data_IF_472254883899
#
_entry.id   IF_472254883899
#
_cell.length_a   1.000
_cell.length_b   1.000
_cell.length_c   1.000
_cell.angle_alpha   90.00
_cell.angle_beta   90.00
_cell.angle_gamma   90.00
#
_symmetry.space_group_name_H-M   'P 1'
#
loop_
_entity.id
_entity.type
_entity.pdbx_description
1 polymer ?
#
# COMPACT_ATOMS: atom_id res chain seq x y z
N UNK A 1 16.88 -68.09 -58.06
CA UNK A 1 17.44 -66.83 -57.62
C UNK A 1 16.35 -65.42 -57.24
N UNK A 2 15.98 -65.80 -56.11
CA UNK A 2 15.05 -64.58 -55.80
C UNK A 2 15.78 -63.55 -54.91
N UNK A 3 15.88 -62.71 -55.26
CA UNK A 3 16.90 -61.61 -54.62
C UNK A 3 16.66 -60.23 -55.16
N UNK A 4 16.65 -59.43 -54.26
CA UNK A 4 16.77 -57.77 -54.26
C UNK A 4 15.63 -56.84 -54.31
N UNK A 5 14.56 -57.04 -54.93
CA UNK A 5 13.39 -56.66 -55.22
C UNK A 5 12.50 -55.76 -53.74
N UNK A 6 12.71 -56.01 -52.95
CA UNK A 6 11.98 -56.05 -51.45
C UNK A 6 13.36 -54.62 -50.79
N UNK A 7 14.27 -54.69 -51.43
CA UNK A 7 15.25 -54.01 -50.78
C UNK A 7 14.83 -52.36 -50.87
N UNK A 8 14.38 -52.61 -51.77
CA UNK A 8 14.18 -51.16 -52.80
C UNK A 8 13.36 -50.49 -52.58
N UNK A 9 11.88 -50.83 -52.31
CA UNK A 9 10.75 -50.79 -51.79
C UNK A 9 11.19 -50.14 -49.94
N UNK A 10 11.72 -50.51 -49.75
CA UNK A 10 11.97 -49.98 -47.95
C UNK A 10 12.89 -48.62 -47.79
N UNK A 11 13.59 -48.51 -48.84
CA UNK A 11 14.31 -46.60 -48.88
C UNK A 11 13.27 -45.81 -49.66
N UNK A 12 12.37 -45.75 -50.43
CA UNK A 12 11.14 -45.10 -50.97
C UNK A 12 10.69 -44.44 -49.18
N UNK A 13 10.03 -45.69 -48.41
CA UNK A 13 9.07 -45.44 -47.51
C UNK A 13 10.02 -44.43 -46.72
N UNK A 14 11.26 -44.32 -46.51
CA UNK A 14 11.97 -43.51 -45.76
C UNK A 14 11.76 -42.25 -45.73
N UNK A 15 11.76 -41.57 -46.68
CA UNK A 15 11.75 -40.60 -46.83
C UNK A 15 11.00 -39.66 -45.46
N UNK A 16 10.14 -40.52 -44.85
CA UNK A 16 10.00 -39.64 -43.72
C UNK A 16 10.93 -39.45 -42.94
N UNK A 17 11.86 -40.05 -42.74
CA UNK A 17 13.00 -39.55 -42.04
C UNK A 17 13.74 -38.48 -42.67
N UNK A 18 13.96 -37.86 -43.56
CA UNK A 18 14.68 -36.99 -43.98
C UNK A 18 13.64 -35.44 -43.29
N UNK A 19 12.52 -35.88 -42.65
CA UNK A 19 11.96 -34.92 -41.55
C UNK A 19 12.29 -34.62 -40.58
N UNK A 20 13.22 -35.31 -40.31
CA UNK A 20 13.08 -35.57 -38.50
C UNK A 20 14.44 -34.74 -38.09
N UNK A 21 15.05 -34.20 -39.19
CA UNK A 21 15.84 -33.10 -38.37
C UNK A 21 15.28 -31.82 -37.91
N UNK A 22 15.36 -31.21 -37.18
CA UNK A 22 15.31 -30.10 -36.00
C UNK A 22 14.34 -29.34 -36.50
N UNK A 23 14.86 -28.94 -37.68
CA UNK A 23 14.07 -28.07 -38.76
C UNK A 23 12.94 -28.27 -39.69
N UNK A 24 12.64 -29.69 -40.06
CA UNK A 24 12.46 -30.15 -41.26
C UNK A 24 10.70 -30.66 -41.31
N UNK A 25 10.15 -30.80 -39.84
CA UNK A 25 8.77 -30.81 -40.43
C UNK A 25 7.45 -29.79 -40.70
N UNK A 26 8.05 -28.65 -40.23
CA UNK A 26 6.91 -27.41 -39.92
C UNK A 26 7.73 -26.48 -39.86
N UNK A 27 8.33 -26.03 -41.47
CA UNK A 27 8.20 -24.80 -42.14
C UNK A 27 7.57 -23.79 -41.74
N UNK A 28 6.48 -23.97 -41.92
CA UNK A 28 5.44 -22.78 -41.62
C UNK A 28 5.68 -22.77 -39.96
N UNK A 29 5.99 -23.38 -39.50
CA UNK A 29 5.81 -23.01 -38.26
C UNK A 29 7.16 -22.32 -37.55
N UNK A 30 7.99 -22.20 -38.88
CA UNK A 30 9.52 -21.42 -38.62
C UNK A 30 8.81 -20.32 -39.17
N UNK A 31 8.60 -20.48 -40.46
CA UNK A 31 7.42 -19.16 -41.43
C UNK A 31 6.96 -17.95 -40.84
N UNK A 32 6.92 -17.27 -40.44
CA UNK A 32 5.56 -16.31 -40.23
C UNK A 32 5.64 -15.51 -38.77
N UNK A 33 6.23 -16.10 -38.07
CA UNK A 33 6.07 -15.50 -36.68
C UNK A 33 6.75 -13.89 -36.77
N UNK A 34 7.11 -13.50 -38.05
CA UNK A 34 7.99 -12.28 -37.98
C UNK A 34 9.30 -12.00 -36.77
N UNK A 35 9.58 -10.61 -36.57
CA UNK A 35 10.63 -10.12 -35.90
C UNK A 35 10.01 -10.45 -34.48
N UNK A 36 10.70 -10.50 -33.46
CA UNK A 36 10.31 -10.76 -32.24
C UNK A 36 9.30 -9.92 -31.28
N UNK A 37 7.85 -9.90 -30.68
CA UNK A 37 7.22 -8.65 -30.62
C UNK A 37 7.74 -7.86 -29.85
N UNK A 38 7.42 -6.63 -29.91
CA UNK A 38 7.72 -5.93 -28.48
C UNK A 38 7.51 -6.53 -27.06
N UNK A 39 8.74 -5.66 -26.44
CA UNK A 39 8.20 -6.51 -25.05
C UNK A 39 7.18 -6.55 -24.38
N UNK A 40 6.11 -5.73 -24.44
CA UNK A 40 4.76 -5.28 -24.21
C UNK A 40 3.50 -6.08 -24.63
N UNK A 41 4.28 -6.49 -25.71
CA UNK A 41 3.01 -7.63 -26.23
C UNK A 41 3.64 -9.89 -25.72
N UNK A 42 4.57 -9.56 -25.17
CA UNK A 42 4.91 -10.95 -24.54
C UNK A 42 4.02 -11.22 -23.63
N UNK A 43 3.51 -12.48 -23.45
CA UNK A 43 2.32 -12.35 -22.13
C UNK A 43 3.20 -13.38 -21.44
N UNK A 44 4.29 -13.39 -21.03
CA UNK A 44 5.24 -13.27 -19.80
C UNK A 44 6.11 -12.78 -19.17
N UNK A 45 6.32 -11.63 -19.85
CA UNK A 45 7.16 -10.53 -19.90
C UNK A 45 7.17 -9.02 -18.74
N UNK A 46 7.57 -9.09 -18.08
CA UNK A 46 6.98 -7.65 -16.94
C UNK A 46 6.57 -6.51 -17.77
N UNK A 47 6.91 -5.90 -18.75
CA UNK A 47 6.52 -4.42 -19.41
C UNK A 47 4.47 -5.21 -20.22
N UNK A 48 4.60 -6.26 -20.74
CA UNK A 48 3.11 -6.75 -20.79
C UNK A 48 2.15 -6.98 -19.44
N UNK A 49 2.71 -7.62 -18.58
CA UNK A 49 1.65 -7.86 -17.44
C UNK A 49 1.65 -6.29 -16.86
N UNK A 50 2.04 -5.31 -16.84
CA UNK A 50 2.17 -4.03 -16.18
C UNK A 50 1.05 -3.67 -17.37
N UNK A 51 1.08 -3.57 -18.74
CA UNK A 51 0.81 -2.96 -19.76
C UNK A 51 -1.25 -3.47 -19.64
N UNK A 52 -1.44 -5.02 -19.51
CA UNK A 52 -2.33 -5.65 -19.40
C UNK A 52 -3.09 -5.38 -17.86
N UNK A 53 -2.18 -4.88 -16.68
CA UNK A 53 -2.65 -4.58 -15.67
C UNK A 53 -3.54 -3.42 -15.77
N UNK A 54 -2.81 -1.83 -16.41
CA UNK A 54 -3.01 -0.60 -16.82
C UNK A 54 -4.28 -1.18 -17.50
N UNK A 55 -4.61 -1.91 -18.87
CA UNK A 55 -5.65 -1.59 -19.43
C UNK A 55 -6.75 -2.50 -18.96
N UNK A 56 -6.67 -3.42 -18.19
CA UNK A 56 -7.71 -3.82 -17.50
C UNK A 56 -8.13 -2.54 -16.11
N UNK A 57 -7.37 -1.70 -15.59
CA UNK A 57 -8.07 -0.86 -14.63
C UNK A 57 -8.25 0.66 -15.77
N UNK A 58 -8.08 0.98 -16.79
CA UNK A 58 -8.34 1.81 -17.45
C UNK A 58 -9.52 1.40 -17.96
N UNK A 59 -10.16 0.66 -18.11
CA UNK A 59 -11.43 0.07 -18.44
C UNK A 59 -12.42 -0.57 -17.25
N UNK A 60 -12.10 -0.84 -16.39
CA UNK A 60 -12.47 -0.55 -14.90
C UNK A 60 -12.98 1.22 -14.55
N UNK A 61 -12.15 2.00 -14.94
CA UNK A 61 -12.18 3.50 -14.61
C UNK A 61 -13.39 3.74 -15.13
N UNK A 62 -14.64 3.97 -14.31
CA UNK A 62 -15.80 4.45 -13.95
C UNK A 62 -15.37 6.13 -13.93
N UNK A 63 -15.40 7.14 -14.29
CA UNK A 63 -15.59 8.20 -14.04
C UNK A 63 -15.57 8.38 -12.72
N UNK A 64 -14.30 8.65 -11.73
CA UNK A 64 -14.56 8.67 -10.63
C UNK A 64 -15.88 9.14 -9.96
N UNK A 65 -16.51 8.64 -9.14
CA UNK A 65 -17.55 9.43 -8.63
C UNK A 65 -17.59 10.76 -7.66
N UNK A 66 -17.83 12.02 -8.61
CA UNK A 66 -17.45 13.60 -7.91
C UNK A 66 -17.22 13.17 -6.20
N UNK A 67 -16.01 13.50 -5.62
CA UNK A 67 -15.59 13.54 -4.33
C UNK A 67 -16.66 13.88 -3.43
N UNK A 68 -17.64 12.86 -2.97
CA UNK A 68 -18.44 12.98 -1.59
C UNK A 68 -18.20 12.73 -0.75
N UNK A 69 -16.68 13.37 -0.33
CA UNK A 69 -15.96 12.72 0.74
C UNK A 69 -17.00 13.03 1.73
N UNK A 70 -17.86 11.80 2.73
CA UNK A 70 -18.26 12.11 3.68
C UNK A 70 -17.25 13.55 4.63
N UNK A 71 -17.79 14.41 5.18
CA UNK A 71 -17.22 15.38 5.35
C UNK A 71 -16.83 14.97 6.47
N UNK A 72 -15.41 14.31 6.69
CA UNK A 72 -14.98 14.06 7.88
C UNK A 72 -14.84 15.46 8.75
N UNK A 73 -14.97 15.07 10.14
CA UNK A 73 -14.83 16.45 11.25
C UNK A 73 -13.62 16.84 11.08
N UNK A 74 -12.84 18.36 11.34
CA UNK A 74 -11.57 18.68 11.35
C UNK A 74 -11.22 18.11 12.90
N UNK A 75 -10.15 17.70 12.98
CA UNK A 75 -9.64 17.18 14.27
C UNK A 75 -9.04 18.35 14.93
N UNK A 76 -9.03 18.43 16.26
CA UNK A 76 -8.38 19.48 17.01
C UNK A 76 -6.94 18.79 17.72
N UNK A 77 -6.15 19.05 17.92
CA UNK A 77 -5.13 19.23 18.41
C UNK A 77 -5.20 20.06 19.79
N UNK A 78 -4.89 19.38 20.94
CA UNK A 78 -5.14 20.63 22.36
C UNK A 78 -4.23 20.46 23.34
N UNK A 79 -3.81 21.63 23.44
CA UNK A 79 -2.79 21.70 24.39
C UNK A 79 -1.36 22.21 24.06
N UNK A 80 -0.68 23.34 24.61
CA UNK A 80 0.89 23.35 24.15
C UNK A 80 1.34 22.81 24.11
N UNK A 81 1.79 21.54 24.61
CA UNK A 81 3.37 20.31 24.01
C UNK A 81 2.42 19.83 22.64
N UNK A 82 1.24 19.10 22.68
CA UNK A 82 0.69 18.31 21.72
C UNK A 82 0.59 19.46 20.36
N UNK A 83 0.35 20.76 20.67
CA UNK A 83 0.17 21.88 18.91
C UNK A 83 1.58 22.02 18.71
N UNK A 84 2.90 22.27 19.43
CA UNK A 84 3.96 22.79 19.02
C UNK A 84 4.45 21.18 18.09
N UNK A 85 4.12 20.37 18.90
CA UNK A 85 4.81 18.66 18.46
C UNK A 85 4.15 18.58 17.17
N UNK A 86 2.97 18.76 17.02
CA UNK A 86 1.87 18.75 15.58
C UNK A 86 2.69 19.59 15.00
N UNK A 87 2.77 20.85 15.01
CA UNK A 87 3.37 22.04 14.14
C UNK A 87 4.72 21.67 13.76
N UNK A 88 5.84 21.03 14.68
CA UNK A 88 7.01 20.68 14.39
C UNK A 88 7.05 19.33 13.66
N UNK A 89 6.55 18.46 13.34
CA UNK A 89 6.52 17.29 13.19
C UNK A 89 5.19 17.48 11.25
N UNK A 90 4.95 18.61 11.47
CA UNK A 90 4.63 18.67 10.09
C UNK A 90 3.08 18.39 9.32
N UNK A 91 2.53 17.92 10.65
CA UNK A 91 0.64 17.97 10.60
C UNK A 91 -0.01 18.93 9.99
N UNK A 92 -0.75 18.57 9.07
CA UNK A 92 -1.54 19.41 8.22
C UNK A 92 -2.42 20.52 9.30
N UNK A 93 -2.48 21.70 9.25
CA UNK A 93 -3.56 22.81 10.02
C UNK A 93 -3.69 23.63 8.92
N UNK A 94 -4.86 24.19 9.29
CA UNK A 94 -5.91 25.05 9.05
C UNK A 94 -5.52 26.41 9.98
N UNK A 95 -6.19 26.34 11.02
CA UNK A 95 -6.15 27.39 11.66
C UNK A 95 -5.31 26.63 13.53
N UNK A 96 -4.62 28.03 13.96
CA UNK A 96 -4.27 27.86 15.32
C UNK A 96 -4.90 28.70 16.02
N UNK A 97 -5.46 28.33 17.10
CA UNK A 97 -6.67 29.30 18.10
C UNK A 97 -5.73 29.77 19.17
N UNK A 98 -5.91 30.61 19.62
CA UNK A 98 -4.98 31.52 20.65
C UNK A 98 -5.47 31.94 21.53
N UNK A 99 -5.56 31.28 23.41
CA UNK A 99 -6.66 32.19 23.90
C UNK A 99 -6.03 33.53 24.50
N UNK A 100 -6.86 34.73 23.90
CA UNK A 100 -6.59 36.03 24.42
C UNK A 100 -5.77 36.08 25.96
N UNK A 101 -5.30 36.81 25.86
CA UNK A 101 -4.35 37.06 26.97
C UNK A 101 -3.37 35.98 27.89
N UNK A 102 -2.89 35.20 26.81
CA UNK A 102 -2.50 33.64 27.01
C UNK A 102 -1.25 34.09 27.64
N UNK A 103 -0.58 33.72 28.80
CA UNK A 103 1.02 33.82 29.18
C UNK A 103 1.84 33.78 27.79
N UNK A 104 2.91 33.95 27.57
CA UNK A 104 3.40 34.08 26.54
C UNK A 104 4.67 33.47 26.96
N UNK A 105 4.97 31.85 27.22
CA UNK A 105 5.50 31.12 27.42
C UNK A 105 6.88 30.59 26.14
N UNK A 106 7.16 29.69 26.29
CA UNK A 106 8.40 29.34 25.25
C UNK A 106 7.77 28.60 24.61
N UNK A 107 6.93 27.95 24.99
CA UNK A 107 6.12 26.65 23.85
C UNK A 107 4.66 27.71 22.97
N UNK A 108 4.70 28.31 23.80
CA UNK A 108 3.71 29.78 22.91
C UNK A 108 4.20 30.23 21.71
N UNK A 109 5.73 30.58 22.42
CA UNK A 109 5.86 31.55 21.48
C UNK A 109 6.64 30.46 19.88
N UNK A 110 7.16 29.25 20.00
CA UNK A 110 7.92 28.78 19.42
C UNK A 110 6.45 28.30 18.57
N UNK A 111 5.27 27.55 18.95
CA UNK A 111 4.33 27.52 18.21
C UNK A 111 3.55 28.68 17.41
N UNK A 112 3.48 29.69 17.70
CA UNK A 112 3.01 31.10 16.82
C UNK A 112 3.91 30.88 15.72
N UNK A 113 5.57 30.92 15.93
CA UNK A 113 6.83 30.95 15.08
C UNK A 113 6.70 29.82 13.91
N UNK A 114 6.61 28.56 14.41
CA UNK A 114 6.33 27.52 13.68
C UNK A 114 4.97 27.87 12.69
N UNK A 115 3.65 28.33 13.04
CA UNK A 115 2.70 28.44 12.58
C UNK A 115 2.99 29.71 11.34
N UNK A 116 3.20 30.80 11.76
CA UNK A 116 3.85 31.56 11.14
C UNK A 116 4.52 31.74 9.76
N UNK A 117 6.10 30.58 9.99
CA UNK A 117 7.01 30.26 9.14
C UNK A 117 6.73 28.98 7.67
N UNK A 118 5.14 28.49 8.32
CA UNK A 118 4.42 27.71 6.76
C UNK A 118 3.38 28.29 6.36
N UNK A 119 3.34 29.66 6.98
CA UNK A 119 2.10 30.71 5.67
C UNK A 119 0.75 30.13 5.41
N UNK A 120 0.60 28.92 5.56
CA UNK A 120 -0.78 28.59 5.27
C UNK A 120 -1.45 28.53 6.52
N UNK A 121 -1.37 28.67 7.72
CA UNK A 121 -2.24 28.49 9.10
C UNK A 121 -2.75 29.73 9.20
N UNK A 122 -4.17 29.99 9.47
CA UNK A 122 -4.30 31.26 9.90
C UNK A 122 -4.52 31.25 11.49
N UNK A 123 -4.33 32.39 12.16
CA UNK A 123 -3.82 32.72 13.51
C UNK A 123 -5.02 32.86 14.23
N UNK A 124 -5.71 32.80 14.94
CA UNK A 124 -7.44 33.30 15.51
C UNK A 124 -6.87 33.27 17.01
N UNK A 125 -7.11 34.45 17.51
CA UNK A 125 -7.54 34.58 18.92
C UNK A 125 -8.86 34.57 19.46
N UNK A 126 -8.73 33.77 20.34
CA UNK A 126 -10.14 33.22 21.52
C UNK A 126 -10.33 33.11 22.32
N UNK A 127 -11.57 33.81 23.07
CA UNK A 127 -12.00 33.47 24.69
C UNK A 127 -11.88 32.38 25.01
N UNK A 128 -11.12 31.99 26.14
CA UNK A 128 -11.33 30.75 26.78
C UNK A 128 -12.50 30.04 26.59
N UNK A 129 -13.92 30.58 26.89
CA UNK A 129 -15.28 29.51 27.00
C UNK A 129 -14.96 29.53 25.36
N UNK A 130 -15.16 29.63 25.08
CA UNK A 130 -14.55 29.04 22.88
C UNK A 130 -14.11 28.18 22.95
N UNK A 131 -12.76 28.58 23.48
CA UNK A 131 -12.26 27.48 23.29
C UNK A 131 -12.72 26.09 24.28
N UNK A 132 -12.77 26.16 25.42
CA UNK A 132 -13.10 25.35 26.23
C UNK A 132 -14.60 24.26 24.90
N UNK A 133 -15.70 25.38 24.35
CA UNK A 133 -16.76 24.60 23.70
C UNK A 133 -15.83 23.89 22.66
N UNK A 134 -14.79 24.35 21.90
CA UNK A 134 -14.23 23.89 20.80
C UNK A 134 -13.95 22.66 21.22
N UNK A 135 -12.80 22.55 22.02
CA UNK A 135 -12.48 21.38 22.44
C UNK A 135 -12.86 20.53 23.58
N UNK A 136 -14.25 20.50 24.01
CA UNK A 136 -15.45 19.83 24.98
C UNK A 136 -14.74 19.70 26.20
N UNK A 137 -14.33 20.17 26.39
CA UNK A 137 -13.41 20.68 27.62
C UNK A 137 -12.73 20.60 28.24
N UNK A 138 -11.33 19.74 27.08
CA UNK A 138 -10.38 19.50 27.35
C UNK A 138 -9.45 19.95 27.80
N UNK A 139 -8.40 20.38 28.82
CA UNK A 139 -7.24 21.35 28.97
C UNK A 139 -6.67 21.60 27.80
N UNK A 140 -7.10 22.99 27.10
CA UNK A 140 -5.99 23.55 26.01
C UNK A 140 -4.70 23.87 26.46
N UNK A 141 -5.39 24.65 27.82
CA UNK A 141 -3.68 25.61 28.14
C UNK A 141 -3.82 26.75 27.34
N UNK A 142 -4.46 27.13 26.68
CA UNK A 142 -4.81 28.19 25.65
C UNK A 142 -4.66 27.81 24.19
N UNK A 143 -3.97 27.28 23.69
CA UNK A 143 -3.63 26.56 22.52
C UNK A 143 -4.32 25.59 21.74
N UNK A 144 -5.18 25.80 21.03
CA UNK A 144 -5.87 24.61 19.92
C UNK A 144 -5.18 24.80 18.40
N UNK A 145 -5.00 23.36 17.67
CA UNK A 145 -4.78 23.32 16.56
C UNK A 145 -5.95 23.12 15.51
N UNK A 146 -6.25 23.41 14.66
CA UNK A 146 -7.36 22.82 13.69
C UNK A 146 -6.58 21.86 12.61
N UNK A 147 -6.96 20.65 12.61
CA UNK A 147 -6.40 19.73 11.77
C UNK A 147 -7.28 19.26 10.64
N UNK A 148 -7.30 19.60 9.51
CA UNK A 148 -8.31 18.86 8.46
C UNK A 148 -8.08 17.56 8.47
N UNK A 149 -9.66 17.33 7.70
CA UNK A 149 -9.91 15.61 7.60
C UNK A 149 -8.94 15.26 6.58
N UNK A 150 -8.33 14.26 6.99
CA UNK A 150 -7.32 13.90 5.83
C UNK A 150 -8.47 13.33 4.51
N UNK A 151 -7.41 13.35 3.25
CA UNK A 151 -8.16 13.15 1.49
C UNK A 151 -7.84 11.80 1.77
N UNK A 152 -8.76 10.76 1.77
CA UNK A 152 -8.14 9.62 1.01
C UNK A 152 -7.95 8.75 -0.09
N UNK A 153 -6.79 8.55 -0.45
CA UNK A 153 -7.25 8.04 -1.75
C UNK A 153 -8.29 6.69 -2.33
N UNK A 154 -8.01 6.71 -3.87
CA UNK A 154 -9.43 5.68 -3.99
C UNK A 154 -8.05 4.28 -3.80
N UNK A 155 -8.50 3.20 -3.68
CA UNK A 155 -7.73 1.88 -4.23
C UNK A 155 -7.31 1.79 -5.12
N UNK A 156 -7.41 1.95 -6.55
CA UNK A 156 -7.31 2.01 -7.50
C UNK A 156 -6.17 2.66 -8.28
N UNK A 157 -6.29 3.60 -7.24
CA UNK A 157 -5.19 5.00 -7.47
C UNK A 157 -3.43 4.30 -6.86
N UNK A 158 -3.48 3.86 -5.79
CA UNK A 158 -2.11 2.85 -5.48
C UNK A 158 -1.96 2.37 -6.49
N UNK A 159 -2.52 1.63 -7.48
CA UNK A 159 -1.94 0.68 -8.42
C UNK A 159 -1.59 1.45 -9.48
N UNK A 160 -2.56 2.65 -9.47
CA UNK A 160 -1.89 2.99 -11.08
C UNK A 160 -0.98 4.12 -10.49
N UNK A 161 -0.64 4.29 -9.65
CA UNK A 161 0.96 5.09 -9.23
C UNK A 161 2.00 4.44 -9.04
N UNK A 162 2.01 3.33 -9.07
CA UNK A 162 3.29 2.24 -9.17
C UNK A 162 3.14 2.17 -10.68
N UNK A 163 2.36 1.47 -11.53
CA UNK A 163 2.46 1.32 -12.91
C UNK A 163 2.84 2.78 -13.64
N UNK A 164 2.47 3.43 -13.26
CA UNK A 164 2.89 4.96 -13.83
C UNK A 164 4.37 5.12 -13.48
N UNK A 165 5.28 4.47 -12.91
CA UNK A 165 6.60 4.66 -12.43
C UNK A 165 6.98 3.51 -12.68
N UNK A 166 6.47 2.07 -13.51
CA UNK A 166 6.90 1.00 -14.36
C UNK A 166 7.59 0.24 -12.88
N UNK A 167 6.87 0.17 -11.84
CA UNK A 167 7.04 -0.37 -11.02
C UNK A 167 6.30 -1.24 -10.85
N UNK A 168 6.23 -2.72 -10.46
CA UNK A 168 5.09 -3.54 -9.72
C UNK A 168 4.54 -3.16 -8.20
N UNK A 169 3.59 -3.20 -7.97
CA UNK A 169 2.64 -2.65 -6.99
C UNK A 169 3.52 -3.39 -5.41
N UNK A 170 3.20 -2.34 -4.60
CA UNK A 170 4.00 -2.89 -3.09
C UNK A 170 3.00 -2.41 -2.34
N UNK A 171 1.70 -3.02 -1.61
CA UNK A 171 0.76 -1.95 -0.81
C UNK A 171 0.23 -2.89 0.07
N UNK A 172 0.11 -1.85 1.53
CA UNK A 172 0.11 -2.59 2.61
C UNK A 172 -1.76 -2.58 2.70
N UNK A 173 -2.55 -3.57 3.48
CA UNK A 173 -3.59 -3.55 3.92
C UNK A 173 -3.71 -3.86 5.54
N UNK A 174 -4.71 -3.50 6.18
CA UNK A 174 -4.40 -3.42 7.40
C UNK A 174 -6.12 -4.44 7.97
N UNK A 175 -5.74 -5.17 8.40
CA UNK A 175 -7.44 -5.77 9.15
C UNK A 175 -7.48 -5.52 10.88
N UNK A 176 -8.20 -4.79 11.43
CA UNK A 176 -8.30 -4.34 12.84
C UNK A 176 -6.94 -3.84 13.21
N UNK A 177 -6.49 -3.08 12.28
CA UNK A 177 -5.09 -1.92 13.67
C UNK A 177 -5.90 -0.86 13.34
N UNK A 178 -6.09 -0.80 15.08
CA UNK A 178 -7.06 0.32 15.69
C UNK A 178 -6.21 1.30 16.45
N UNK A 179 -4.70 1.44 16.10
CA UNK A 179 -3.89 2.24 17.30
C UNK A 179 -3.57 3.18 15.94
N UNK A 180 -4.17 4.82 15.68
CA UNK A 180 -3.46 5.26 14.68
C UNK A 180 -1.80 5.57 14.66
N UNK A 181 -1.18 5.05 16.07
CA UNK A 181 0.06 5.18 15.87
C UNK A 181 0.72 3.84 15.29
N UNK A 182 0.17 2.40 14.95
CA UNK A 182 0.68 1.77 14.21
C UNK A 182 0.65 2.33 13.03
N UNK A 183 -0.65 2.51 12.60
CA UNK A 183 -1.14 3.53 11.32
C UNK A 183 -0.01 4.39 10.60
N UNK A 184 0.57 5.32 11.37
CA UNK A 184 1.27 6.19 11.04
C UNK A 184 2.72 5.12 11.13
N UNK A 185 3.83 4.56 11.46
CA UNK A 185 4.27 3.58 11.91
C UNK A 185 4.34 3.10 10.38
N UNK A 186 3.43 2.16 9.91
CA UNK A 186 3.46 1.91 8.91
C UNK A 186 2.99 2.18 7.42
N UNK A 187 2.75 3.58 7.79
CA UNK A 187 2.72 4.34 6.41
C UNK A 187 4.18 4.72 6.33
N UNK A 188 5.12 5.06 7.21
CA UNK A 188 5.95 5.07 7.32
C UNK A 188 6.99 4.54 6.62
N UNK A 189 6.89 3.32 7.37
CA UNK A 189 7.61 2.00 6.71
C UNK A 189 7.14 2.03 5.14
N UNK A 190 6.12 1.28 4.29
CA UNK A 190 5.97 1.61 3.56
C UNK A 190 6.93 2.55 2.77
N UNK A 191 6.35 3.87 3.07
CA UNK A 191 7.20 4.73 2.24
C UNK A 191 8.99 4.83 2.53
N UNK A 192 9.82 3.79 3.28
CA UNK A 192 10.80 4.10 3.20
C UNK A 192 11.58 2.71 2.76
N UNK A 193 10.61 1.84 2.53
CA UNK A 193 10.94 0.44 1.79
C UNK A 193 10.18 1.00 0.08
N UNK A 194 9.93 1.80 -0.21
CA UNK A 194 9.70 1.54 -1.97
C UNK A 194 8.03 1.71 -2.40
N UNK A 195 7.13 1.41 -0.88
CA UNK A 195 5.83 0.96 -1.11
C UNK A 195 5.05 1.99 -1.81
N UNK A 196 3.58 1.74 -2.55
CA UNK A 196 2.94 2.52 -2.77
C UNK A 196 1.44 3.11 -1.91
N UNK A 197 1.65 2.65 -1.08
CA UNK A 197 0.47 3.22 -0.57
C UNK A 197 -0.13 1.98 0.54
N UNK A 198 -0.92 2.57 1.67
CA UNK A 198 -1.69 1.35 2.55
C UNK A 198 -3.28 1.51 2.41
N UNK A 199 -4.06 0.23 2.38
CA UNK A 199 -5.62 0.23 2.58
C UNK A 199 -5.81 0.31 3.77
N UNK A 200 -7.18 1.02 4.49
CA UNK A 200 -7.47 0.84 5.71
C UNK A 200 -9.16 0.24 5.17
N UNK A 201 -9.90 -0.21 6.36
CA UNK A 201 -11.20 -0.49 6.24
C UNK A 201 -11.74 1.07 6.87
N UNK A 202 -12.81 1.29 6.30
CA UNK A 202 -13.85 2.40 6.96
C UNK A 202 -13.72 1.95 8.75
N UNK A 203 -14.34 1.00 8.99
CA UNK A 203 -14.78 0.32 10.50
C UNK A 203 -13.84 -0.52 11.27
N UNK A 204 -13.69 -0.23 12.44
CA UNK A 204 -12.78 -0.74 13.07
C UNK A 204 -11.53 -0.64 12.81
N UNK A 205 -10.74 0.54 12.10
CA UNK A 205 -9.40 0.20 12.15
C UNK A 205 -8.81 1.81 11.94
N UNK A 206 -7.78 2.23 12.25
CA UNK A 206 -7.37 3.44 12.85
C UNK A 206 -7.47 4.87 11.43
N UNK A 207 -7.83 5.80 12.12
CA UNK A 207 -7.98 6.99 10.82
C UNK A 207 -6.63 7.95 10.68
N UNK A 208 -6.05 8.04 9.80
CA UNK A 208 -5.20 9.29 9.66
C UNK A 208 -5.43 10.14 10.53
N UNK A 209 -5.27 10.58 11.56
CA UNK A 209 -5.58 11.38 12.46
C UNK A 209 -3.85 12.26 12.77
N UNK A 210 -3.88 13.05 14.22
CA UNK A 210 -2.81 14.26 13.94
C UNK A 210 -1.99 12.96 15.11
N UNK A 211 -1.98 11.67 15.76
CA UNK A 211 -0.76 10.94 15.78
C UNK A 211 -0.59 9.95 14.99
N UNK A 212 -1.83 9.28 14.12
CA UNK A 212 -0.85 8.86 12.99
C UNK A 212 0.13 9.80 11.65
N UNK A 213 -0.30 11.30 11.54
CA UNK A 213 0.96 12.14 11.28
C UNK A 213 1.41 11.99 12.24
N UNK A 214 2.15 12.56 13.18
CA UNK A 214 3.16 12.15 13.79
C UNK A 214 4.01 10.75 13.97
N UNK A 215 3.33 9.83 14.01
CA UNK A 215 3.93 8.76 13.82
C UNK A 215 4.22 8.20 12.59
N UNK A 216 3.85 9.12 11.71
CA UNK A 216 4.28 8.70 10.12
C UNK A 216 6.16 9.62 9.85
N UNK A 217 5.99 10.59 10.95
CA UNK A 217 7.02 11.44 10.44
C UNK A 217 7.22 12.61 9.12
N UNK A 218 6.08 12.64 9.16
CA UNK A 218 5.95 13.58 7.85
C UNK A 218 5.54 13.19 6.04
N UNK A 219 5.75 11.25 6.28
CA UNK A 219 5.68 10.51 5.09
C UNK A 219 4.04 10.33 4.67
N UNK A 220 3.06 10.72 5.20
CA UNK A 220 2.19 10.64 5.21
C UNK A 220 1.69 11.48 3.77
N UNK A 221 2.24 12.61 3.65
CA UNK A 221 1.69 13.94 2.75
C UNK A 221 2.35 12.96 1.74
N UNK A 222 2.94 11.87 1.46
CA UNK A 222 4.00 11.28 -0.16
C UNK A 222 3.42 9.84 -0.47
N UNK A 223 3.01 8.89 1.08
CA UNK A 223 2.43 7.76 1.15
C UNK A 223 1.17 7.76 1.44
N UNK A 224 0.00 7.56 -0.05
CA UNK A 224 -1.21 8.03 -0.37
C UNK A 224 -1.96 6.65 1.13
N UNK A 225 -2.90 6.83 1.84
CA UNK A 225 -4.07 5.74 2.47
C UNK A 225 -5.06 5.91 1.70
N UNK A 226 -5.91 4.85 1.09
CA UNK A 226 -6.98 4.54 0.98
C UNK A 226 -8.03 4.03 2.33
N UNK A 227 -8.78 4.41 1.99
CA UNK A 227 -10.32 4.22 2.85
C UNK A 227 -10.68 2.92 2.21
N UNK A 228 -11.68 2.00 2.56
CA UNK A 228 -12.38 0.56 1.72
C UNK A 228 -13.40 0.42 2.65
N UNK A 229 -14.64 0.37 2.03
CA UNK A 229 -16.17 -0.08 2.92
C UNK A 229 -16.02 -1.84 3.08
N UNK A 230 -15.45 -2.48 2.23
CA UNK A 230 -15.15 -3.95 2.51
C UNK A 230 -13.78 -4.26 1.93
N UNK A 231 -12.90 -4.54 3.27
CA UNK A 231 -11.45 -5.11 2.55
C UNK A 231 -11.07 -6.59 1.94
N UNK A 232 -12.02 -7.54 2.41
CA UNK A 232 -12.17 -9.01 1.28
C UNK A 232 -12.34 -8.31 0.03
N UNK A 233 -13.26 -8.13 -0.63
CA UNK A 233 -13.71 -7.07 -1.47
C UNK A 233 -12.43 -6.45 -2.10
N UNK A 234 -11.98 -5.69 -1.48
CA UNK A 234 -11.17 -4.92 -2.39
C UNK A 234 -9.49 -6.00 -2.64
N UNK A 235 -9.22 -6.91 -1.40
CA UNK A 235 -8.59 -7.74 -1.70
C UNK A 235 -8.65 -8.42 -2.71
N UNK A 236 -9.86 -9.37 -3.38
CA UNK A 236 -10.02 -10.16 -4.38
C UNK A 236 -10.11 -8.95 -5.57
N UNK A 237 -10.15 -8.00 -5.27
CA UNK A 237 -10.24 -6.75 -6.56
C UNK A 237 -8.71 -6.86 -7.28
N UNK A 238 -7.89 -6.75 -5.98
CA UNK A 238 -6.48 -7.10 -6.40
C UNK A 238 -6.07 -8.14 -7.01
N UNK A 239 -6.61 -9.21 -6.73
CA UNK A 239 -6.00 -10.55 -6.57
C UNK A 239 -6.91 -10.32 -8.54
N UNK A 240 -7.85 -10.26 -9.17
CA UNK A 240 -8.35 -10.17 -10.33
C UNK A 240 -7.48 -9.20 -11.37
N UNK A 241 -6.97 -8.36 -10.81
CA UNK A 241 -5.76 -7.24 -11.36
C UNK A 241 -4.75 -8.26 -11.32
N UNK A 242 -4.07 -9.46 -10.81
CA UNK A 242 -3.34 -10.27 -10.89
C UNK A 242 -1.74 -9.80 -9.66
N UNK A 243 -2.35 -9.06 -8.83
CA UNK A 243 -1.63 -8.54 -7.86
C UNK A 243 -1.49 -9.87 -6.36
N UNK A 244 -0.58 -10.86 -5.96
CA UNK A 244 -0.87 -11.45 -4.89
C UNK A 244 -1.00 -10.72 -3.50
N UNK A 245 -1.83 -11.66 -2.80
CA UNK A 245 -2.20 -11.27 -1.68
C UNK A 245 -1.45 -12.65 -0.80
N UNK A 246 -0.76 -11.69 0.13
CA UNK A 246 -0.13 -12.16 1.31
C UNK A 246 -0.45 -11.81 2.34
N UNK A 247 -1.06 -12.55 3.66
CA UNK A 247 -1.06 -12.32 4.77
C UNK A 247 -0.26 -12.67 5.73
N UNK A 248 0.03 -11.75 6.80
CA UNK A 248 0.98 -11.89 7.60
C UNK A 248 -0.08 -12.45 8.96
N UNK A 249 0.55 -14.49 9.23
CA UNK A 249 -0.77 -15.13 10.37
C UNK A 249 0.88 -15.55 11.04
N UNK A 250 1.02 -16.19 12.16
CA UNK A 250 1.54 -16.54 13.15
C UNK A 250 1.83 -18.30 12.62
N UNK A 251 0.59 -18.66 12.73
CA UNK A 251 0.55 -19.71 11.75
C UNK A 251 1.06 -20.53 10.14
N UNK A 252 1.32 -19.41 9.56
CA UNK A 252 1.35 -19.05 8.02
C UNK A 252 2.43 -20.11 7.27
N UNK A 253 1.71 -20.69 6.45
CA UNK A 253 2.56 -22.22 6.03
C UNK A 253 3.99 -21.58 5.65
N UNK A 254 3.96 -20.58 5.28
CA UNK A 254 5.51 -19.92 4.58
C UNK A 254 6.34 -19.05 5.37
N UNK A 255 7.54 -19.42 5.43
CA UNK A 255 8.29 -17.62 6.31
C UNK A 255 8.36 -16.60 4.94
N UNK A 256 8.75 -15.76 5.92
CA UNK A 256 9.08 -14.27 4.79
C UNK A 256 10.09 -14.16 4.24
N UNK A 257 10.93 -14.84 4.58
CA UNK A 257 12.33 -15.50 3.55
C UNK A 257 12.10 -16.29 2.36
N UNK A 258 11.17 -17.10 2.49
CA UNK A 258 10.91 -18.36 1.23
C UNK A 258 9.69 -18.05 0.23
N UNK A 259 9.11 -16.96 0.55
CA UNK A 259 8.18 -16.05 -0.57
C UNK A 259 8.72 -15.51 -1.53
N UNK A 260 8.49 -16.25 -2.67
CA UNK A 260 9.38 -15.41 -3.88
C UNK A 260 8.42 -14.20 -4.57
N UNK A 261 7.20 -14.29 -3.83
CA UNK A 261 5.63 -13.63 -4.41
C UNK A 261 6.28 -12.32 -3.93
N UNK A 262 6.93 -11.66 -2.96
CA UNK A 262 7.04 -10.93 -2.63
C UNK A 262 7.95 -9.50 -3.81
N UNK A 263 8.88 -9.96 -4.17
CA UNK A 263 9.49 -9.61 -5.37
C UNK A 263 8.73 -8.97 -6.54
N UNK A 264 7.24 -9.72 -6.39
CA UNK A 264 6.25 -9.24 -7.59
C UNK A 264 5.42 -8.17 -7.06
N UNK A 265 4.50 -7.95 -7.71
CA UNK A 265 3.09 -7.08 -7.12
C UNK A 265 2.24 -7.56 -6.41
N UNK A 266 2.45 -6.81 -5.22
CA UNK A 266 2.05 -7.53 -4.26
C UNK A 266 1.13 -6.55 -3.04
N UNK A 267 -0.19 -7.56 -2.28
CA UNK A 267 -0.44 -6.60 -1.11
C UNK A 267 -0.26 -7.52 -0.55
N UNK A 268 0.49 -6.72 0.76
CA UNK A 268 0.84 -7.34 2.11
C UNK A 268 -0.38 -6.86 3.27
N UNK A 269 -1.37 -8.45 3.72
CA UNK A 269 -1.76 -7.87 4.66
C UNK A 269 -1.56 -8.12 6.36
N UNK A 270 -1.99 -6.88 7.00
CA UNK A 270 -0.95 -7.26 8.20
C UNK A 270 -2.63 -6.74 9.46
N UNK A 271 -3.09 -8.07 10.27
CA UNK A 271 -4.16 -8.43 10.75
C UNK A 271 -3.69 -7.37 12.46
N UNK A 272 -4.56 -7.51 13.07
CA UNK A 272 -4.84 -6.76 14.63
C UNK A 272 -3.43 -7.58 15.75
N UNK A 273 -3.64 -6.62 16.67
CA UNK A 273 -2.58 -7.16 17.47
C UNK A 273 -3.12 -8.10 18.51
N UNK A 274 -2.82 -9.46 18.60
CA UNK A 274 -3.33 -10.38 19.62
C UNK A 274 -4.35 -10.94 18.48
N UNK A 275 -5.03 -10.58 18.05
CA UNK A 275 -5.85 -11.68 16.92
C UNK A 275 -5.67 -11.98 15.67
N UNK A 276 -4.18 -11.70 14.92
CA UNK A 276 -4.06 -11.31 13.96
C UNK A 276 -5.19 -11.04 12.40
N UNK A 277 -5.46 -12.01 11.34
CA UNK A 277 -5.94 -11.80 10.36
C UNK A 277 -7.66 -12.21 10.88
N UNK A 278 -8.50 -11.27 10.36
CA UNK A 278 -9.95 -11.90 10.33
C UNK A 278 -10.03 -12.96 9.49
N UNK A 279 -10.70 -13.99 10.04
CA UNK A 279 -10.87 -15.27 9.13
C UNK A 279 -11.43 -15.19 7.21
N UNK A 280 -12.16 -14.06 7.13
CA UNK A 280 -12.76 -14.02 6.26
C UNK A 280 -11.02 -13.62 4.81
N UNK A 281 -10.50 -12.26 5.83
CA UNK A 281 -9.31 -12.01 4.93
C UNK A 281 -8.38 -12.71 4.66
N UNK A 282 -8.25 -14.20 5.99
CA UNK A 282 -7.18 -15.30 5.69
C UNK A 282 -7.46 -16.03 4.80
N UNK A 283 -8.99 -16.34 4.85
CA UNK A 283 -9.08 -17.29 3.45
C UNK A 283 -9.23 -16.79 2.37
N UNK A 284 -9.12 -15.13 2.34
CA UNK A 284 -8.82 -14.40 1.07
C UNK A 284 -7.78 -14.31 0.49
N UNK A 285 -6.66 -14.31 1.19
CA UNK A 285 -4.68 -14.12 1.27
C UNK A 285 -4.70 -15.70 0.09
N UNK A 286 -4.01 -15.49 -0.96
CA UNK A 286 -2.99 -16.55 -1.96
C UNK A 286 -1.95 -17.17 -0.75
N UNK A 287 -1.32 -16.49 -0.24
CA UNK A 287 -0.22 -17.33 1.10
C UNK A 287 -0.46 -16.93 2.32
N UNK A 288 -0.54 -17.37 3.16
CA UNK A 288 0.00 -16.96 4.45
C UNK A 288 1.27 -17.17 5.21
N UNK A 289 2.01 -16.18 5.14
CA UNK A 289 3.24 -16.05 5.94
C UNK A 289 3.76 -15.49 7.62
N UNK A 290 4.35 -16.51 8.03
CA UNK A 290 4.46 -16.09 9.14
C UNK A 290 6.36 -15.72 9.51
N UNK A 291 6.63 -14.56 10.16
CA UNK A 291 8.01 -13.72 10.89
C UNK A 291 8.39 -14.85 11.84
N UNK A 292 9.74 -15.84 11.03
CA UNK A 292 10.28 -16.17 12.20
C UNK A 292 10.49 -15.77 13.54
N UNK A 293 10.51 -16.10 14.71
CA UNK A 293 10.58 -15.64 15.70
C UNK A 293 11.25 -16.66 16.93
N UNK A 294 12.74 -16.65 16.72
CA UNK A 294 13.38 -17.93 17.62
C UNK A 294 13.68 -17.06 18.82
N UNK A 295 13.22 -16.39 19.69
CA UNK A 295 12.87 -15.81 21.35
C UNK A 295 11.89 -16.35 21.21
N UNK A 296 11.16 -17.06 20.95
CA UNK A 296 9.29 -17.22 21.89
C UNK A 296 8.23 -16.42 22.21
N UNK A 297 9.01 -15.19 21.45
CA UNK A 297 7.47 -14.02 21.37
C UNK A 297 6.45 -14.66 20.53
N UNK A 298 5.22 -14.59 21.30
CA UNK A 298 4.04 -15.03 20.21
C UNK A 298 3.47 -13.92 19.11
N UNK A 299 4.14 -12.71 19.28
CA UNK A 299 3.25 -11.78 18.61
C UNK A 299 4.65 -10.09 18.89
N UNK A 300 4.29 -10.13 17.77
CA UNK A 300 4.99 -8.41 16.82
C UNK A 300 4.06 -7.37 16.84
N UNK A 301 4.30 -6.08 17.69
CA UNK A 301 3.30 -5.11 17.55
C UNK A 301 3.51 -4.47 15.46
N UNK A 302 2.30 -4.52 15.04
CA UNK A 302 1.81 -4.51 14.12
C UNK A 302 2.63 -3.50 12.87
N UNK A 303 3.15 -2.72 13.37
CA UNK A 303 4.63 -1.84 12.56
C UNK A 303 5.60 -2.45 12.53
N UNK A 304 5.99 -3.11 13.21
CA UNK A 304 7.68 -3.81 13.68
C UNK A 304 7.27 -5.15 12.83
N UNK A 305 5.94 -5.74 12.65
CA UNK A 305 6.22 -6.77 12.02
C UNK A 305 6.08 -6.32 10.44
N UNK A 306 5.24 -4.98 9.70
CA UNK A 306 4.92 -4.56 8.56
C UNK A 306 6.61 -3.98 8.10
N UNK A 307 7.30 -3.31 9.05
CA UNK A 307 8.70 -3.36 8.52
C UNK A 307 9.49 -4.08 8.38
N UNK A 308 9.37 -5.13 9.21
CA UNK A 308 10.47 -6.82 8.68
C UNK A 308 9.72 -7.08 7.26
N UNK A 309 8.49 -7.06 6.98
CA UNK A 309 8.07 -7.93 5.18
C UNK A 309 8.14 -7.06 4.44
N UNK A 310 8.16 -5.75 4.78
CA UNK A 310 8.58 -4.40 3.44
C UNK A 310 9.37 -4.70 3.59
N UNK A 311 10.58 -4.88 4.27
CA UNK A 311 12.26 -4.52 3.60
C UNK A 311 12.53 -6.07 3.02
N UNK A 312 12.05 -6.80 3.36
CA UNK A 312 12.21 -8.43 2.72
C UNK A 312 11.39 -7.91 1.32
N UNK A 313 10.45 -7.58 1.26
CA UNK A 313 9.84 -7.29 -0.16
C UNK A 313 10.88 -6.66 -0.67
N UNK A 314 11.25 -5.39 -0.43
CA UNK A 314 12.44 -4.31 -0.66
C UNK A 314 13.53 -4.87 -2.14
N UNK A 315 14.15 -6.28 -0.46
CA UNK A 315 15.75 -6.49 -1.07
C UNK A 315 15.26 -7.55 -2.24
N UNK A 316 14.26 -8.19 -2.20
CA UNK A 316 13.71 -8.55 -3.24
C UNK A 316 13.15 -8.01 -5.03
N UNK A 317 12.99 -6.53 -4.63
CA UNK A 317 13.19 -5.91 -5.86
C UNK A 317 14.07 -5.10 -6.26
N UNK A 318 15.67 -5.11 -5.64
CA UNK A 318 16.41 -4.73 -6.32
C UNK A 318 16.75 -5.31 -7.31
#
# INVERSE_FOLDING_TARGET
MAGNSQRRNRRTSNKKGATVGSGGQRRKGLEGRGPTPPAEARKKHKKNRIATAKAKQAAVRRPAPRRGGAKGTSEMVVGRNPVFEALRDGVPATTLYVQQYIDNDERVREALQLAGERGNINLMEAPRPELDRMTNGLNHQGLVLQVPPYEYAHPDDLTAAAYDKHEDPLIVALDGVTDPRNLGAIVRSVSAFGGHGVVVPERRAAGMTAGAWKSSAGTAARTPVSRVTNLTRALEGYQKAGITVVGLAADGEHTVQDLEQLGGPVVIVIGSEGKGLGRLVGETCDYLVRIPMPGGAESLNAGVAAGIVLWEAAQRRR
#
